data_IF_797921779605
#
_entry.id   IF_797921779605
#
_cell.length_a   1.000
_cell.length_b   1.000
_cell.length_c   1.000
_cell.angle_alpha   90.00
_cell.angle_beta   90.00
_cell.angle_gamma   90.00
#
_symmetry.space_group_name_H-M   'P 1'
#
loop_
_entity.id
_entity.type
_entity.pdbx_description
1 polymer ?
#
# COMPACT_ATOMS: atom_id res chain seq x y z
N UNK A 1 -1.08 9.94 3.38
CA UNK A 1 -1.09 9.32 2.21
C UNK A 1 -0.82 7.89 1.97
N UNK A 2 -2.44 7.45 2.99
CA UNK A 2 -3.03 6.12 2.42
C UNK A 2 -4.09 5.82 2.32
N UNK A 3 -4.85 6.75 3.12
CA UNK A 3 -6.59 6.96 3.12
C UNK A 3 -7.00 8.00 1.76
N UNK A 4 -6.41 8.61 1.20
CA UNK A 4 -7.13 9.64 0.03
C UNK A 4 -7.12 8.69 -1.36
N UNK A 5 -6.65 7.60 -1.73
CA UNK A 5 -7.27 6.82 -2.56
C UNK A 5 -8.06 6.08 -2.27
N UNK A 6 -8.40 5.64 -1.17
CA UNK A 6 -9.77 5.20 -0.76
C UNK A 6 -10.89 5.98 -0.10
N UNK A 7 -10.87 7.13 0.05
CA UNK A 7 -11.52 8.18 0.33
C UNK A 7 -12.31 8.55 -1.22
N UNK A 8 -11.19 9.02 -2.44
CA UNK A 8 -11.65 9.12 -3.86
C UNK A 8 -12.43 7.83 -4.34
N UNK A 9 -11.73 6.36 -4.58
CA UNK A 9 -12.52 5.24 -5.21
C UNK A 9 -14.00 5.27 -4.29
N UNK A 10 -13.66 5.31 -3.12
CA UNK A 10 -15.18 5.32 -2.46
C UNK A 10 -16.30 5.93 -3.11
N UNK A 11 -15.97 7.41 -3.22
CA UNK A 11 -16.64 8.67 -3.87
C UNK A 11 -17.14 8.22 -5.11
N UNK A 12 -15.95 8.18 -6.18
CA UNK A 12 -15.99 7.85 -7.70
C UNK A 12 -17.37 6.45 -7.46
N UNK A 13 -17.20 5.53 -6.92
CA UNK A 13 -18.28 4.26 -6.80
C UNK A 13 -19.48 4.53 -5.87
N UNK A 14 -19.51 5.90 -5.37
CA UNK A 14 -20.85 6.32 -5.19
C UNK A 14 -21.48 6.91 -6.13
N UNK A 15 -20.65 7.28 -7.28
CA UNK A 15 -21.70 8.25 -8.41
C UNK A 15 -22.24 7.24 -9.69
N UNK A 16 -22.46 5.72 -8.85
CA UNK A 16 -22.64 4.92 -10.21
C UNK A 16 -24.30 4.93 -10.24
N UNK A 17 -25.06 4.41 -11.55
CA UNK A 17 -26.12 4.69 -11.55
C UNK A 17 -27.23 3.68 -11.13
N UNK A 18 -26.66 2.68 -10.30
CA UNK A 18 -27.68 1.69 -9.63
C UNK A 18 -26.68 0.71 -8.49
N UNK A 19 -27.78 0.32 -7.39
CA UNK A 19 -26.43 -0.15 -6.26
C UNK A 19 -25.56 -1.46 -7.07
N UNK A 20 -26.22 -2.54 -8.15
CA UNK A 20 -25.56 -2.98 -8.84
C UNK A 20 -24.83 -3.27 -9.83
N UNK A 21 -24.72 -1.41 -10.37
CA UNK A 21 -23.95 -1.22 -11.53
C UNK A 21 -22.31 -1.25 -11.34
N UNK A 22 -21.48 -1.51 -11.97
CA UNK A 22 -20.07 -1.99 -12.02
C UNK A 22 -19.36 -0.27 -11.24
N UNK A 23 -18.27 -0.55 -11.18
CA UNK A 23 -17.62 1.00 -10.74
C UNK A 23 -17.15 1.96 -12.59
N UNK A 24 -17.70 3.12 -12.50
CA UNK A 24 -17.76 3.81 -13.37
C UNK A 24 -15.83 3.98 -13.87
N UNK A 25 -16.13 3.80 -15.01
CA UNK A 25 -14.82 3.84 -16.04
C UNK A 25 -14.30 5.50 -15.64
N UNK A 26 -12.81 5.43 -15.25
CA UNK A 26 -12.43 7.10 -15.17
C UNK A 26 -12.91 7.89 -16.39
N UNK A 27 -12.94 7.46 -17.28
CA UNK A 27 -12.84 8.47 -18.51
C UNK A 27 -14.22 8.78 -19.13
N UNK A 28 -15.12 8.04 -17.98
CA UNK A 28 -16.66 8.41 -18.19
C UNK A 28 -17.61 9.64 -17.74
N UNK A 29 -18.31 10.00 -18.50
CA UNK A 29 -19.17 11.48 -17.88
C UNK A 29 -19.57 11.47 -16.40
N UNK A 30 -19.85 10.24 -16.41
CA UNK A 30 -20.50 9.87 -15.20
C UNK A 30 -19.14 10.37 -13.70
N UNK A 31 -17.81 9.51 -14.04
CA UNK A 31 -17.04 9.55 -13.37
C UNK A 31 -16.45 11.11 -13.54
N UNK A 32 -16.48 12.25 -14.78
CA UNK A 32 -16.19 13.41 -14.59
C UNK A 32 -16.72 14.54 -13.65
N UNK A 33 -18.11 14.07 -14.16
CA UNK A 33 -19.50 15.07 -13.12
C UNK A 33 -19.03 14.42 -11.99
N UNK A 34 -18.74 12.93 -11.34
CA UNK A 34 -18.30 12.92 -9.92
C UNK A 34 -16.96 14.42 -8.92
N UNK A 35 -16.15 13.73 -10.18
CA UNK A 35 -15.34 14.98 -9.62
C UNK A 35 -15.55 16.44 -9.47
N UNK A 36 -16.04 17.10 -10.80
CA UNK A 36 -16.25 18.37 -10.77
C UNK A 36 -17.43 18.51 -9.28
N UNK A 37 -18.12 17.74 -9.12
CA UNK A 37 -19.20 18.05 -7.85
C UNK A 37 -18.47 17.71 -6.53
N UNK A 38 -17.02 16.93 -6.55
CA UNK A 38 -16.20 17.09 -5.66
C UNK A 38 -15.89 18.08 -5.53
N UNK A 39 -15.62 18.82 -6.39
CA UNK A 39 -14.57 20.24 -6.35
C UNK A 39 -15.72 20.97 -5.92
N UNK A 40 -16.72 21.36 -6.45
CA UNK A 40 -18.24 22.25 -6.23
C UNK A 40 -18.05 22.02 -4.66
N UNK A 41 -18.06 20.71 -4.11
CA UNK A 41 -18.03 20.65 -2.68
C UNK A 41 -17.05 21.33 -1.64
N UNK A 42 -16.01 20.99 -2.22
CA UNK A 42 -14.63 21.66 -1.47
C UNK A 42 -15.32 23.38 -1.54
N UNK A 43 -15.65 23.51 -2.95
CA UNK A 43 -15.49 25.05 -2.98
C UNK A 43 -16.68 26.02 -2.29
N UNK A 44 -17.54 25.47 -2.45
CA UNK A 44 -19.03 26.03 -1.88
C UNK A 44 -19.30 25.69 -0.36
N UNK A 45 -18.79 24.50 0.34
CA UNK A 45 -19.25 24.21 1.63
C UNK A 45 -17.98 23.80 2.17
N UNK A 46 -16.76 23.59 1.80
CA UNK A 46 -15.51 23.01 2.81
C UNK A 46 -14.70 24.18 2.48
N UNK A 47 -13.10 24.08 2.41
CA UNK A 47 -12.33 25.15 2.20
C UNK A 47 -11.03 23.90 1.62
N UNK A 48 -9.71 24.83 1.15
CA UNK A 48 -8.21 24.34 1.09
C UNK A 48 -7.58 23.11 2.36
N UNK A 49 -7.83 24.49 3.16
CA UNK A 49 -7.63 23.89 4.70
C UNK A 49 -8.35 22.40 5.14
N UNK A 50 -9.65 22.41 5.15
CA UNK A 50 -10.45 21.44 5.16
C UNK A 50 -10.04 19.99 4.14
N UNK A 51 -9.83 20.65 2.97
CA UNK A 51 -9.53 19.16 2.35
C UNK A 51 -8.07 18.88 1.85
N UNK A 52 -7.19 19.64 2.01
CA UNK A 52 -5.71 19.44 2.85
C UNK A 52 -5.69 18.57 4.17
N UNK A 53 -6.59 19.05 4.91
CA UNK A 53 -6.27 18.07 6.68
C UNK A 53 -6.06 16.98 6.81
N UNK A 54 -5.17 16.06 7.48
CA UNK A 54 -5.09 15.03 7.52
C UNK A 54 -6.15 14.29 8.66
N UNK A 55 -6.24 13.05 9.16
CA UNK A 55 -7.18 12.09 9.85
C UNK A 55 -7.57 12.70 11.25
N UNK A 56 -6.29 13.74 11.82
CA UNK A 56 -6.22 14.53 13.10
C UNK A 56 -7.12 15.49 13.03
N UNK A 57 -7.71 16.20 12.05
CA UNK A 57 -8.72 17.34 11.70
C UNK A 57 -10.30 17.17 11.93
N UNK A 58 -10.29 15.52 11.45
CA UNK A 58 -11.30 15.01 11.26
C UNK A 58 -12.00 14.38 12.39
N UNK A 59 -11.04 13.59 13.06
CA UNK A 59 -10.83 13.18 14.47
C UNK A 59 -11.29 14.15 15.58
N UNK A 60 -10.55 15.24 15.53
CA UNK A 60 -10.90 16.23 16.71
C UNK A 60 -12.51 16.93 16.32
N UNK A 61 -12.85 16.87 15.21
CA UNK A 61 -14.17 17.27 14.51
C UNK A 61 -15.52 16.38 15.07
N UNK A 62 -15.06 15.09 15.29
CA UNK A 62 -15.62 14.36 15.93
C UNK A 62 -15.97 14.62 17.20
N UNK A 63 -14.64 14.99 18.23
CA UNK A 63 -14.87 14.73 19.60
C UNK A 63 -15.30 16.25 19.85
N UNK A 64 -15.32 17.31 19.07
CA UNK A 64 -15.59 18.56 19.18
C UNK A 64 -16.93 18.86 19.29
N UNK A 65 -17.88 18.07 18.09
CA UNK A 65 -19.26 18.60 17.35
C UNK A 65 -18.84 19.71 16.16
N UNK A 66 -17.97 19.98 16.28
CA UNK A 66 -17.69 21.58 15.25
C UNK A 66 -17.90 21.77 14.14
N UNK A 67 -18.50 20.39 13.19
CA UNK A 67 -18.53 19.94 11.76
C UNK A 67 -19.99 19.34 11.84
N UNK A 68 -20.78 19.57 10.57
CA UNK A 68 -22.12 19.53 10.29
C UNK A 68 -22.16 17.90 9.58
N UNK A 69 -21.45 17.43 8.84
CA UNK A 69 -20.66 16.39 8.24
C UNK A 69 -19.26 15.91 8.17
N UNK A 70 -18.69 14.64 8.57
CA UNK A 70 -17.51 14.51 8.61
C UNK A 70 -17.46 12.89 7.76
N UNK A 71 -16.67 12.60 6.69
CA UNK A 71 -16.30 11.46 6.19
C UNK A 71 -15.10 10.75 6.84
N UNK A 72 -15.21 9.88 7.47
CA UNK A 72 -14.09 9.32 8.75
C UNK A 72 -14.53 7.33 8.54
N UNK A 73 -13.45 6.92 8.66
CA UNK A 73 -13.39 5.70 8.74
C UNK A 73 -13.73 5.24 10.37
N UNK A 74 -14.93 4.14 10.14
CA UNK A 74 -15.46 3.57 11.18
C UNK A 74 -14.38 3.00 12.10
N UNK A 75 -14.76 3.33 13.65
CA UNK A 75 -13.48 2.45 14.36
C UNK A 75 -15.18 1.85 15.28
N UNK A 76 -15.24 0.96 15.48
CA UNK A 76 -16.13 0.27 16.64
C UNK A 76 -16.03 1.04 18.20
N UNK A 77 -16.75 1.35 18.81
CA UNK A 77 -16.69 2.52 20.40
C UNK A 77 -16.20 3.46 20.03
N UNK A 78 -16.18 4.10 18.93
CA UNK A 78 -15.59 5.81 18.67
C UNK A 78 -16.55 6.50 18.91
N UNK A 79 -17.82 6.38 18.66
CA UNK A 79 -19.52 6.76 18.34
C UNK A 79 -19.87 6.19 19.42
N UNK A 80 -20.19 6.70 20.42
CA UNK A 80 -20.89 5.95 21.06
C UNK A 80 -22.15 6.96 21.43
N UNK A 81 -22.99 6.85 22.76
CA UNK A 81 -24.14 7.22 22.93
C UNK A 81 -24.19 8.71 23.13
N UNK A 82 -22.67 9.30 23.56
CA UNK A 82 -22.54 10.76 23.88
C UNK A 82 -21.91 11.49 22.96
N UNK A 83 -22.09 10.75 22.17
CA UNK A 83 -21.40 11.36 20.94
C UNK A 83 -22.61 12.48 19.91
N UNK A 84 -21.87 13.53 19.85
CA UNK A 84 -22.88 14.44 18.87
C UNK A 84 -22.98 13.91 17.44
N UNK A 85 -22.90 13.12 17.06
CA UNK A 85 -22.84 12.48 15.59
C UNK A 85 -23.42 11.00 15.64
N UNK A 86 -24.11 10.82 14.10
CA UNK A 86 -24.55 9.77 14.17
C UNK A 86 -23.94 9.06 12.78
N UNK A 87 -23.87 7.84 12.62
CA UNK A 87 -23.84 7.31 11.38
C UNK A 87 -24.96 6.67 10.61
N UNK A 88 -24.36 7.36 8.90
CA UNK A 88 -24.75 6.97 8.21
C UNK A 88 -23.82 6.34 6.75
N UNK A 89 -25.22 5.94 6.07
CA UNK A 89 -24.05 5.38 4.42
C UNK A 89 -23.69 6.94 4.02
N UNK A 90 -22.35 7.20 3.08
CA UNK A 90 -22.02 8.42 2.21
C UNK A 90 -22.82 8.16 1.13
N UNK A 91 -23.22 9.91 0.99
CA UNK A 91 -24.39 9.93 -0.21
C UNK A 91 -24.00 9.62 -1.51
N UNK A 92 -24.59 8.96 -2.27
CA UNK A 92 -24.00 9.48 -3.59
C UNK A 92 -24.77 10.32 -4.20
N UNK A 93 -24.55 10.15 -6.06
CA UNK A 93 -24.83 11.64 -6.97
C UNK A 93 -27.15 10.80 -6.73
N UNK A 94 -27.12 9.66 -6.77
CA UNK A 94 -29.27 9.35 -6.92
C UNK A 94 -29.10 8.97 -5.10
N UNK A 95 -30.46 8.93 -4.95
CA UNK A 95 -31.19 8.47 -3.78
C UNK A 95 -30.73 7.47 -3.33
N UNK A 96 -30.46 6.66 -2.62
CA UNK A 96 -30.19 5.60 -2.20
C UNK A 96 -28.75 4.49 -2.77
N UNK A 97 -28.16 5.32 -3.09
CA UNK A 97 -26.56 4.83 -3.95
C UNK A 97 -25.76 5.27 -2.92
N UNK A 98 -24.99 4.85 -1.87
CA UNK A 98 -23.67 5.34 -1.67
C UNK A 98 -22.76 4.10 -2.02
N UNK A 99 -21.13 4.67 -1.77
CA UNK A 99 -19.44 4.07 -1.78
C UNK A 99 -19.22 4.14 -0.76
N UNK A 100 -18.45 2.67 -0.09
CA UNK A 100 -17.51 2.13 0.74
C UNK A 100 -16.69 1.83 0.78
N UNK A 101 -15.04 2.01 0.99
CA UNK A 101 -14.34 1.01 0.07
C UNK A 101 -14.27 0.26 1.85
N UNK A 102 -14.30 -1.14 1.36
CA UNK A 102 -13.99 -1.98 2.37
C UNK A 102 -12.49 -1.94 2.52
N UNK A 103 -11.87 -2.19 3.97
CA UNK A 103 -10.45 -2.20 4.62
C UNK A 103 -11.30 -3.15 5.52
N UNK A 104 -9.80 -4.41 6.11
CA UNK A 104 -10.55 -5.08 6.39
C UNK A 104 -8.86 -5.88 6.62
N UNK A 105 -8.92 -6.93 8.00
CA UNK A 105 -7.81 -7.99 8.28
C UNK A 105 -8.17 -8.83 7.80
N UNK A 106 -7.24 -9.58 6.77
CA UNK A 106 -7.53 -11.50 6.27
C UNK A 106 -5.92 -11.25 7.31
N UNK A 107 -6.67 -13.03 7.69
CA UNK A 107 -5.69 -13.88 8.53
C UNK A 107 -5.40 -15.63 7.47
N UNK A 108 -3.88 -15.46 7.62
CA UNK A 108 -3.57 -16.61 6.32
C UNK A 108 -2.28 -17.50 7.19
N UNK A 109 -2.08 -18.68 6.57
CA UNK A 109 -1.13 -19.24 7.13
C UNK A 109 0.06 -19.25 6.04
N UNK A 110 1.01 -19.08 6.70
CA UNK A 110 2.28 -18.68 6.15
C UNK A 110 2.27 -20.26 5.22
N UNK A 111 2.89 -20.14 3.94
CA UNK A 111 3.42 -21.40 3.07
C UNK A 111 4.65 -22.17 3.45
N UNK A 112 5.60 -21.81 4.57
CA UNK A 112 6.45 -22.10 4.90
C UNK A 112 6.56 -22.70 6.38
N UNK A 113 5.16 -22.99 6.92
CA UNK A 113 4.92 -23.56 8.73
C UNK A 113 5.22 -24.83 8.45
N UNK A 114 5.74 -25.66 9.54
CA UNK A 114 6.31 -26.73 9.68
C UNK A 114 4.94 -27.46 9.84
N UNK A 115 4.52 -28.74 9.10
CA UNK A 115 3.74 -29.41 9.00
C UNK A 115 2.77 -29.67 9.72
N UNK A 116 4.06 -30.12 11.31
CA UNK A 116 3.07 -30.41 12.53
C UNK A 116 2.40 -29.15 12.78
N UNK A 117 2.39 -27.79 12.55
CA UNK A 117 2.23 -26.72 13.20
C UNK A 117 0.46 -26.31 12.20
N UNK A 118 0.36 -26.91 10.89
CA UNK A 118 -0.63 -26.66 10.00
C UNK A 118 -1.90 -26.59 10.59
N UNK A 119 -2.45 -28.32 10.84
CA UNK A 119 -3.14 -28.64 11.39
C UNK A 119 -3.95 -27.54 12.27
N UNK A 120 -3.26 -28.01 13.68
CA UNK A 120 -3.56 -26.51 14.82
C UNK A 120 -4.09 -25.01 14.23
N UNK A 121 -2.97 -24.54 13.06
CA UNK A 121 -2.91 -23.06 12.72
C UNK A 121 -4.30 -23.33 11.74
N UNK A 122 -4.29 -24.27 11.01
CA UNK A 122 -5.70 -24.38 10.21
C UNK A 122 -7.56 -24.44 11.25
N UNK A 123 -7.00 -24.82 12.61
CA UNK A 123 -7.69 -25.01 13.98
C UNK A 123 -8.19 -23.67 14.19
N UNK A 124 -7.10 -23.25 14.42
CA UNK A 124 -7.00 -21.87 15.03
C UNK A 124 -7.65 -20.45 14.24
N UNK A 125 -7.84 -20.55 12.94
CA UNK A 125 -8.08 -19.49 12.24
C UNK A 125 -9.73 -20.31 12.14
N UNK A 126 -9.88 -21.43 11.96
CA UNK A 126 -11.49 -21.50 11.50
C UNK A 126 -12.25 -21.07 12.56
N UNK A 127 -12.38 -21.34 14.36
CA UNK A 127 -12.28 -20.84 15.08
C UNK A 127 -12.67 -19.26 15.71
N UNK A 128 -10.99 -18.31 14.94
CA UNK A 128 -11.30 -17.22 15.20
C UNK A 128 -12.24 -16.81 14.01
N UNK A 129 -12.45 -17.36 13.34
CA UNK A 129 -13.51 -16.74 11.84
C UNK A 129 -14.87 -17.57 12.16
N UNK A 130 -14.96 -18.60 13.21
CA UNK A 130 -16.13 -18.97 13.33
C UNK A 130 -17.34 -17.81 13.58
N UNK A 131 -18.27 -18.16 13.10
CA UNK A 131 -19.93 -17.22 13.41
C UNK A 131 -19.76 -17.15 14.86
N UNK A 132 -20.07 -17.92 15.65
CA UNK A 132 -20.06 -17.58 16.65
C UNK A 132 -18.63 -16.57 17.94
N UNK A 133 -17.58 -16.67 17.01
CA UNK A 133 -16.48 -15.91 17.39
C UNK A 133 -16.59 -14.59 17.11
N UNK A 134 -16.96 -14.47 15.87
CA UNK A 134 -17.58 -13.04 14.93
C UNK A 134 -18.34 -12.39 15.78
N UNK A 135 -19.62 -13.15 16.02
CA UNK A 135 -20.70 -12.91 16.86
C UNK A 135 -20.76 -11.90 18.22
N UNK A 136 -19.42 -12.76 19.32
CA UNK A 136 -19.61 -12.23 20.28
C UNK A 136 -18.28 -11.26 20.20
N UNK A 137 -17.47 -11.00 19.31
CA UNK A 137 -16.58 -10.20 18.99
C UNK A 137 -17.18 -8.63 18.37
N UNK A 138 -18.61 -8.88 17.35
CA UNK A 138 -19.75 -7.61 16.95
C UNK A 138 -20.41 -7.48 18.50
N UNK A 139 -20.80 -8.18 19.04
CA UNK A 139 -21.62 -7.62 20.15
C UNK A 139 -20.75 -7.08 21.34
N UNK A 140 -19.87 -7.06 21.49
CA UNK A 140 -18.70 -6.61 22.37
C UNK A 140 -18.50 -5.14 21.75
N UNK A 141 -18.78 -4.77 20.40
CA UNK A 141 -18.42 -3.55 19.45
C UNK A 141 -16.96 -3.72 19.35
N UNK A 142 -16.24 -4.66 19.35
CA UNK A 142 -14.64 -4.54 19.19
C UNK A 142 -14.19 -4.93 17.74
N UNK A 143 -15.34 -5.66 16.50
CA UNK A 143 -15.00 -5.22 15.24
C UNK A 143 -16.41 -4.96 14.60
N UNK A 144 -15.88 -4.59 13.09
CA UNK A 144 -17.31 -4.96 12.27
C UNK A 144 -16.97 -6.49 11.47
N UNK A 145 -17.54 -7.23 11.64
CA UNK A 145 -17.45 -8.27 11.24
C UNK A 145 -18.32 -8.41 9.57
N UNK A 146 -16.73 -9.18 8.56
CA UNK A 146 -17.85 -8.80 7.13
C UNK A 146 -18.42 -9.65 7.17
N UNK A 147 -18.98 -10.59 7.95
CA UNK A 147 -19.73 -11.76 7.74
C UNK A 147 -21.57 -11.00 8.17
N UNK A 148 -22.18 -10.40 6.86
CA UNK A 148 -23.38 -9.86 6.86
C UNK A 148 -24.55 -10.25 7.60
N UNK A 149 -24.65 -11.45 7.47
CA UNK A 149 -25.58 -12.10 7.87
C UNK A 149 -25.87 -12.73 9.42
N UNK A 150 -24.75 -11.74 10.36
CA UNK A 150 -24.68 -12.03 11.46
C UNK A 150 -26.01 -10.34 11.83
N UNK A 151 -25.94 -9.43 11.25
CA UNK A 151 -26.53 -8.36 11.28
C UNK A 151 -27.96 -8.51 10.95
N UNK A 152 -28.27 -9.61 10.48
CA UNK A 152 -29.71 -10.02 10.33
C UNK A 152 -30.63 -10.46 11.66
N UNK A 153 -29.57 -10.88 12.27
CA UNK A 153 -29.86 -11.70 13.44
C UNK A 153 -30.40 -10.53 14.56
N UNK A 154 -32.01 -10.70 15.01
CA UNK A 154 -32.21 -9.71 15.89
C UNK A 154 -31.67 -9.18 17.19
N UNK A 155 -30.83 -10.50 17.46
CA UNK A 155 -30.16 -10.35 18.79
C UNK A 155 -28.89 -9.43 18.68
N UNK A 156 -28.08 -9.62 17.60
CA UNK A 156 -27.13 -8.89 17.29
C UNK A 156 -27.78 -7.12 17.43
N UNK A 157 -28.41 -6.81 16.49
CA UNK A 157 -28.85 -6.19 16.10
C UNK A 157 -29.33 -5.42 17.00
N UNK A 158 -30.08 -5.49 18.03
CA UNK A 158 -30.96 -5.03 19.23
C UNK A 158 -29.83 -4.53 20.27
N UNK A 159 -28.74 -5.19 20.47
CA UNK A 159 -27.91 -4.69 21.30
C UNK A 159 -26.53 -4.16 20.27
N UNK A 160 -26.34 -3.70 19.12
CA UNK A 160 -25.11 -2.94 19.05
C UNK A 160 -25.91 -1.74 18.19
N UNK A 161 -25.06 -0.57 18.38
CA UNK A 161 -25.23 0.97 17.22
C UNK A 161 -25.39 0.66 16.18
N UNK A 162 -26.09 1.55 15.10
CA UNK A 162 -25.75 1.19 13.93
C UNK A 162 -25.88 0.03 12.90
N UNK A 163 -26.32 -0.41 13.46
CA UNK A 163 -26.87 -2.29 12.82
C UNK A 163 -27.27 -2.16 11.53
N UNK A 164 -28.26 -1.21 11.51
CA UNK A 164 -28.33 -0.80 9.99
C UNK A 164 -27.42 -0.57 8.62
N UNK A 165 -26.52 0.41 9.07
CA UNK A 165 -25.51 1.02 8.61
C UNK A 165 -24.71 0.06 8.01
N UNK A 166 -24.16 -1.64 9.22
CA UNK A 166 -23.53 -2.47 9.14
C UNK A 166 -23.89 -3.71 8.14
N UNK A 167 -25.73 -3.80 7.80
CA UNK A 167 -26.21 -4.73 7.03
C UNK A 167 -26.62 -4.68 6.05
N UNK A 168 -26.19 -3.40 5.16
CA UNK A 168 -26.06 -3.14 4.06
C UNK A 168 -25.25 -2.14 3.27
N UNK A 169 -24.43 -2.37 3.58
CA UNK A 169 -23.16 -1.57 3.08
C UNK A 169 -22.61 -1.67 1.73
N UNK A 170 -22.76 -0.48 0.58
CA UNK A 170 -22.17 -0.72 -0.67
C UNK A 170 -20.81 -0.75 -1.24
N UNK A 171 -20.43 -1.80 -0.88
CA UNK A 171 -19.05 -2.17 -0.76
C UNK A 171 -18.48 -2.04 -2.17
N UNK A 172 -17.26 -1.25 -2.16
CA UNK A 172 -16.03 -1.41 -3.09
C UNK A 172 -14.83 -1.82 -2.41
N UNK A 173 -14.06 -2.57 -3.52
CA UNK A 173 -12.47 -3.07 -3.38
C UNK A 173 -11.96 -1.93 -4.42
N UNK A 174 -11.02 -1.86 -3.07
CA UNK A 174 -9.74 -1.12 -3.67
C UNK A 174 -9.27 -2.28 -5.11
N UNK A 175 -8.36 -1.58 -6.11
CA UNK A 175 -7.88 -1.78 -7.64
C UNK A 175 -6.94 -2.91 -6.89
N UNK A 176 -7.20 -4.15 -7.68
CA UNK A 176 -5.98 -5.21 -7.32
C UNK A 176 -5.17 -5.07 -8.03
N UNK A 177 -3.56 -5.24 -7.85
CA UNK A 177 -3.04 -4.94 -8.62
C UNK A 177 -1.96 -3.24 -8.43
N UNK A 178 -2.52 -2.30 -8.75
CA UNK A 178 -2.29 -1.12 -8.59
C UNK A 178 -1.47 -0.33 -7.27
N UNK A 179 -1.79 -0.84 -6.15
CA UNK A 179 -0.97 -0.62 -4.92
C UNK A 179 0.17 -0.55 -4.06
N UNK A 180 1.32 -1.90 -5.69
CA UNK A 180 2.32 -2.42 -4.32
C UNK A 180 3.26 -1.65 -4.81
N UNK A 181 3.36 -0.80 -5.43
CA UNK A 181 3.86 0.68 -5.40
C UNK A 181 3.76 1.74 -5.01
N UNK A 182 4.45 2.70 -4.25
CA UNK A 182 3.90 3.71 -3.62
C UNK A 182 4.44 4.82 -4.78
N UNK A 183 5.10 4.81 -5.99
CA UNK A 183 4.98 5.47 -7.05
C UNK A 183 3.57 5.97 -7.43
N UNK A 184 2.55 4.83 -7.63
CA UNK A 184 1.46 4.60 -8.56
C UNK A 184 0.43 5.37 -7.36
N UNK A 185 0.70 5.44 -5.96
CA UNK A 185 -0.05 6.27 -4.91
C UNK A 185 0.51 7.29 -5.02
N UNK A 186 1.61 7.68 -5.20
CA UNK A 186 2.40 9.21 -5.44
C UNK A 186 1.60 10.15 -6.43
N UNK A 187 1.72 9.26 -7.87
CA UNK A 187 1.05 9.75 -8.78
C UNK A 187 -0.28 10.36 -8.99
N UNK A 188 -0.96 9.33 -8.59
CA UNK A 188 -2.73 8.96 -8.43
C UNK A 188 -2.65 10.48 -7.91
N UNK A 189 -2.49 10.41 -6.58
CA UNK A 189 -2.87 11.82 -5.64
C UNK A 189 -2.12 12.76 -6.07
N UNK A 190 -1.18 13.09 -6.50
CA UNK A 190 -0.49 14.11 -7.45
C UNK A 190 -1.46 14.56 -8.23
N UNK A 191 -2.37 14.16 -9.27
CA UNK A 191 -2.86 13.94 -10.51
C UNK A 191 -4.34 14.49 -9.79
N UNK A 192 -5.12 14.13 -8.75
CA UNK A 192 -5.94 14.21 -7.88
C UNK A 192 -6.00 15.45 -7.32
N UNK A 193 -4.61 16.21 -6.61
CA UNK A 193 -4.28 17.51 -6.24
C UNK A 193 -4.18 18.22 -7.13
N UNK A 194 -3.67 18.28 -8.27
CA UNK A 194 -3.60 19.22 -9.15
C UNK A 194 -5.25 19.81 -9.46
N UNK A 195 -5.94 18.53 -9.76
CA UNK A 195 -7.38 18.81 -9.98
C UNK A 195 -8.35 19.76 -8.53
N UNK A 196 -8.36 19.47 -7.73
CA UNK A 196 -8.41 19.75 -6.76
C UNK A 196 -8.24 21.23 -6.34
N UNK A 197 -6.64 21.40 -6.43
CA UNK A 197 -5.97 22.83 -6.04
C UNK A 197 -5.57 23.88 -6.94
N UNK A 198 -4.98 22.81 -8.54
CA UNK A 198 -4.24 23.61 -9.26
C UNK A 198 -4.90 23.93 -10.57
N UNK A 199 -6.48 23.89 -10.49
CA UNK A 199 -6.92 23.95 -11.72
C UNK A 199 -7.03 23.26 -12.78
N UNK A 200 -6.78 22.23 -12.58
CA UNK A 200 -6.37 21.13 -13.61
C UNK A 200 -8.31 20.73 -14.09
N UNK A 201 -8.68 20.16 -15.34
CA UNK A 201 -10.03 19.80 -15.44
C UNK A 201 -10.13 18.30 -15.18
N UNK A 202 -11.16 18.05 -14.33
CA UNK A 202 -11.47 16.63 -13.69
C UNK A 202 -11.55 15.86 -15.00
N UNK A 203 -11.83 15.68 -16.61
CA UNK A 203 -11.34 14.93 -17.41
C UNK A 203 -10.02 14.52 -17.60
N UNK A 204 -9.05 15.67 -17.60
CA UNK A 204 -7.73 15.41 -17.88
C UNK A 204 -6.78 14.89 -16.42
N UNK A 205 -7.39 15.15 -15.23
CA UNK A 205 -6.85 14.57 -13.88
C UNK A 205 -7.72 12.51 -14.29
N UNK A 206 -8.63 12.38 -14.76
CA UNK A 206 -9.22 10.99 -14.48
C UNK A 206 -8.27 10.11 -15.45
N UNK A 207 -8.21 10.70 -16.97
CA UNK A 207 -7.13 10.70 -17.85
C UNK A 207 -5.89 10.15 -17.45
N UNK A 208 -5.18 10.93 -17.00
CA UNK A 208 -3.83 10.53 -16.26
C UNK A 208 -3.83 9.30 -15.27
N UNK A 209 -4.72 9.41 -14.66
CA UNK A 209 -5.41 8.63 -13.51
C UNK A 209 -5.70 6.87 -14.28
N UNK A 210 -6.40 6.87 -15.23
CA UNK A 210 -7.26 5.90 -15.67
C UNK A 210 -5.23 5.28 -16.75
N UNK A 211 -4.64 6.41 -17.68
CA UNK A 211 -3.05 6.09 -17.72
C UNK A 211 -2.40 5.19 -17.14
N UNK A 212 -2.00 5.85 -15.80
CA UNK A 212 -1.36 5.03 -15.00
C UNK A 212 -1.58 2.85 -15.17
N UNK A 213 -2.91 2.92 -15.37
CA UNK A 213 -3.05 1.56 -15.49
C UNK A 213 -2.98 0.78 -16.69
N UNK A 214 -3.04 1.40 -17.29
CA UNK A 214 -2.72 0.86 -19.36
C UNK A 214 -1.40 0.84 -19.72
N UNK A 215 -1.40 -0.25 -20.00
CA UNK A 215 -0.62 -1.19 -20.78
C UNK A 215 -0.60 -0.37 -21.63
N UNK A 216 0.05 0.92 -22.32
CA UNK A 216 0.00 0.91 -23.82
C UNK A 216 0.89 0.27 -24.79
N UNK A 217 -0.50 -0.93 -25.29
CA UNK A 217 0.36 -1.57 -26.33
C UNK A 217 0.37 -0.64 -27.56
N UNK A 218 1.89 -0.44 -28.02
CA UNK A 218 1.77 0.58 -29.22
C UNK A 218 1.58 -0.53 -30.72
N UNK A 219 0.47 -1.07 -31.09
CA UNK A 219 0.20 -1.93 -32.02
C UNK A 219 0.29 -1.18 -33.33
N UNK A 220 1.27 -1.43 -33.87
CA UNK A 220 1.66 -0.68 -35.48
C UNK A 220 0.61 -1.34 -36.38
N UNK A 221 -0.67 -0.26 -36.56
CA UNK A 221 -1.48 -1.44 -37.79
C UNK A 221 -0.97 -1.54 -39.14
N UNK A 222 -0.18 -2.67 -39.11
CA UNK A 222 0.76 -3.06 -40.59
C UNK A 222 -0.61 -3.79 -41.72
N UNK A 223 -1.98 -3.03 -41.35
CA UNK A 223 -3.20 -3.35 -42.68
C UNK A 223 -2.86 -2.47 -43.60
N UNK A 224 -2.37 -1.35 -43.58
CA UNK A 224 -2.13 0.03 -44.31
C UNK A 224 -0.76 -0.39 -45.37
N UNK A 225 -0.24 -1.65 -44.55
CA UNK A 225 0.85 -1.79 -45.73
C UNK A 225 0.95 -3.06 -46.02
N UNK A 226 -0.06 -3.08 -47.50
CA UNK A 226 -0.02 -4.63 -47.78
C UNK A 226 1.34 -5.41 -48.32
N UNK A 227 2.27 -4.87 -49.05
CA UNK A 227 2.91 -5.36 -49.35
C UNK A 227 4.13 -5.85 -48.33
N UNK A 228 4.56 -6.92 -48.28
CA UNK A 228 5.65 -7.28 -46.88
C UNK A 228 6.84 -7.12 -46.81
N UNK A 229 7.69 -6.73 -48.10
CA UNK A 229 8.70 -5.88 -48.31
C UNK A 229 8.79 -4.81 -47.31
N UNK A 230 8.44 -3.41 -47.64
CA UNK A 230 8.08 -2.40 -46.74
C UNK A 230 8.18 -2.72 -45.05
N UNK A 231 7.30 -3.89 -44.96
CA UNK A 231 7.51 -3.90 -43.39
C UNK A 231 8.18 -5.27 -42.89
N UNK A 232 8.86 -5.73 -43.57
CA UNK A 232 10.72 -6.51 -43.42
C UNK A 232 11.38 -4.96 -43.13
N UNK A 233 11.65 -4.39 -44.16
CA UNK A 233 12.38 -3.21 -44.29
C UNK A 233 12.12 -3.05 -42.90
N UNK A 234 10.79 -2.16 -42.46
CA UNK A 234 11.16 -1.60 -40.97
C UNK A 234 11.18 -2.36 -39.74
N UNK A 235 10.85 -3.21 -39.85
CA UNK A 235 11.31 -3.89 -38.68
C UNK A 235 12.80 -4.67 -38.59
N UNK A 236 13.70 -4.61 -40.04
CA UNK A 236 14.96 -4.60 -40.17
C UNK A 236 15.93 -3.89 -39.71
N UNK A 237 15.33 -2.17 -40.01
CA UNK A 237 15.73 -0.63 -39.30
C UNK A 237 15.89 -0.81 -37.81
N UNK A 238 14.53 -1.16 -37.55
CA UNK A 238 14.40 -1.23 -36.02
C UNK A 238 14.90 -1.97 -35.39
N UNK A 239 15.45 -3.04 -35.65
CA UNK A 239 16.64 -4.22 -35.21
C UNK A 239 18.02 -3.55 -34.85
N UNK A 240 18.41 -2.90 -35.85
CA UNK A 240 19.68 -2.26 -36.17
C UNK A 240 19.55 -1.05 -35.69
N UNK A 241 18.82 -0.15 -35.50
CA UNK A 241 18.56 0.99 -34.44
C UNK A 241 18.92 0.32 -33.03
N UNK A 242 18.37 -0.41 -32.60
CA UNK A 242 18.14 -1.40 -31.15
C UNK A 242 19.52 -1.95 -30.72
N UNK A 243 20.33 -2.63 -31.81
CA UNK A 243 21.58 -3.14 -31.79
C UNK A 243 22.56 -1.52 -31.41
N UNK A 244 22.52 -0.79 -32.22
CA UNK A 244 23.77 0.54 -32.52
C UNK A 244 23.49 0.99 -31.12
N UNK A 245 22.36 1.42 -30.67
CA UNK A 245 21.67 1.76 -28.99
C UNK A 245 22.50 1.20 -28.00
N UNK A 246 22.51 -0.35 -28.31
CA UNK A 246 22.92 -1.17 -26.99
C UNK A 246 24.49 -0.98 -26.90
N UNK A 247 25.17 -0.68 -28.59
CA UNK A 247 26.55 -0.71 -28.55
C UNK A 247 27.02 0.53 -28.26
N UNK A 248 26.49 1.69 -28.36
CA UNK A 248 26.78 2.94 -27.74
C UNK A 248 26.26 2.96 -26.25
N UNK A 249 25.80 2.48 -25.86
CA UNK A 249 25.55 2.36 -24.05
C UNK A 249 26.21 1.66 -23.35
N UNK A 250 26.83 0.16 -24.18
CA UNK A 250 28.13 -0.66 -23.62
C UNK A 250 29.39 0.06 -23.63
N UNK A 251 29.25 0.84 -25.05
CA UNK A 251 30.61 1.84 -25.54
C UNK A 251 30.66 2.65 -24.35
N UNK A 252 29.62 3.70 -24.26
CA UNK A 252 29.49 4.80 -23.14
C UNK A 252 29.86 4.04 -21.73
N UNK A 253 29.08 3.38 -21.30
CA UNK A 253 29.40 2.53 -19.65
C UNK A 253 30.96 2.56 -19.60
N UNK A 254 31.79 1.92 -20.99
CA UNK A 254 33.00 1.25 -20.88
C UNK A 254 34.05 2.32 -20.48
N UNK A 255 33.43 3.60 -21.20
CA UNK A 255 34.14 4.95 -20.90
C UNK A 255 34.42 5.52 -19.61
N UNK A 256 33.03 5.50 -19.00
CA UNK A 256 32.71 6.27 -17.88
C UNK A 256 33.33 5.61 -17.25
N UNK A 257 33.37 3.87 -16.56
CA UNK A 257 34.07 3.05 -16.38
C UNK A 257 35.42 3.36 -16.30
N UNK A 258 36.52 3.52 -17.32
CA UNK A 258 37.68 4.01 -16.80
C UNK A 258 37.62 5.20 -16.24
N UNK A 259 36.96 6.12 -16.39
CA UNK A 259 36.91 7.81 -15.75
C UNK A 259 36.87 7.33 -14.09
N UNK A 260 35.97 6.57 -13.78
CA UNK A 260 35.53 6.09 -12.57
C UNK A 260 36.36 5.24 -11.89
N UNK A 261 37.09 4.49 -12.24
CA UNK A 261 38.10 3.66 -11.90
C UNK A 261 39.40 3.91 -11.58
N UNK A 262 39.98 5.17 -12.39
CA UNK A 262 40.94 5.72 -12.05
C UNK A 262 40.77 7.08 -10.96
N UNK A 263 40.06 7.16 -10.52
CA UNK A 263 40.08 8.25 -9.21
C UNK A 263 39.70 7.02 -8.14
N UNK A 264 39.40 5.97 -7.83
CA UNK A 264 39.53 5.04 -6.81
C UNK A 264 40.84 4.63 -6.45
N UNK A 265 41.50 4.01 -7.58
CA UNK A 265 43.03 3.50 -7.36
C UNK A 265 43.96 4.68 -7.19
N UNK A 266 43.75 6.01 -7.71
CA UNK A 266 44.89 6.84 -7.14
C UNK A 266 44.55 7.82 -5.73
N UNK A 267 43.09 7.58 -5.59
CA UNK A 267 42.38 8.08 -3.77
C UNK A 267 43.18 7.25 -3.20
N UNK A 268 42.61 5.87 -2.81
CA UNK A 268 43.24 5.01 -2.50
C UNK A 268 44.72 4.76 -2.31
N UNK A 269 45.44 4.98 -2.99
CA UNK A 269 46.63 4.94 -3.43
C UNK A 269 47.23 6.03 -2.22
N UNK A 270 46.57 7.15 -2.27
CA UNK A 270 46.94 8.28 -1.72
C UNK A 270 47.06 7.98 -0.61
N UNK A 271 45.22 7.90 0.12
CA UNK A 271 45.17 7.74 1.39
C UNK A 271 45.74 6.92 2.16
N UNK A 272 46.05 5.18 1.31
CA UNK A 272 47.21 4.42 1.95
C UNK A 272 48.67 5.00 2.36
N UNK A 273 48.85 5.66 1.95
CA UNK A 273 50.15 6.66 1.70
C UNK A 273 50.38 7.46 2.98
N UNK A 274 49.06 8.52 3.32
CA UNK A 274 48.62 9.34 3.73
C UNK A 274 49.13 8.63 5.56
N UNK A 275 48.13 7.32 5.56
CA UNK A 275 47.83 6.51 6.46
C UNK A 275 49.30 6.19 7.24
N UNK A 276 49.80 5.47 6.68
CA UNK A 276 51.15 5.27 7.41
C UNK A 276 52.18 6.21 7.39
N UNK A 277 52.40 7.49 6.90
CA UNK A 277 52.91 8.45 7.95
C UNK A 277 52.55 8.71 9.23
N UNK A 278 50.94 8.84 9.03
CA UNK A 278 50.37 9.60 10.09
C UNK A 278 50.25 8.18 11.51
N UNK A 279 50.12 7.19 11.57
CA UNK A 279 50.17 6.30 12.40
C UNK A 279 51.46 5.76 12.65
N UNK A 280 53.00 6.05 12.08
CA UNK A 280 54.32 6.20 13.23
C UNK A 280 54.05 7.36 13.83
N UNK A 281 53.74 8.01 13.64
CA UNK A 281 53.56 9.65 14.65
C UNK A 281 53.00 9.23 15.97
N UNK A 282 51.71 7.97 15.75
CA UNK A 282 50.63 8.30 16.61
C UNK A 282 50.92 7.30 17.33
N UNK A 283 52.05 6.14 16.98
CA UNK A 283 52.34 4.94 18.15
C UNK A 283 53.29 5.36 18.87
N UNK A 284 53.99 6.69 18.99
CA UNK A 284 54.89 6.76 19.85
C UNK A 284 54.28 7.37 21.16
N UNK A 285 53.30 8.21 20.79
CA UNK A 285 52.68 8.91 21.45
C UNK A 285 51.33 8.04 22.21
N UNK A 286 50.76 6.92 22.05
CA UNK A 286 49.49 5.98 22.89
C UNK A 286 49.83 5.17 23.76
N UNK A 287 51.16 4.54 24.38
CA UNK A 287 51.12 4.07 25.09
C UNK A 287 51.37 4.47 26.72
N UNK A 288 50.83 6.13 26.82
CA UNK A 288 50.61 6.76 28.41
C UNK A 288 49.59 6.76 28.76
N UNK A 289 48.19 6.54 28.05
CA UNK A 289 47.25 7.17 28.38
C UNK A 289 45.79 5.73 28.32
N UNK A 290 45.49 4.96 29.20
CA UNK A 290 44.77 3.89 29.45
C UNK A 290 44.68 3.52 30.74
N UNK A 291 44.07 3.92 31.82
CA UNK A 291 43.86 3.99 33.51
C UNK A 291 42.55 5.63 33.25
N UNK A 292 41.66 4.65 33.91
CA UNK A 292 40.33 5.58 34.27
C UNK A 292 39.04 5.60 33.65
N UNK A 293 38.03 4.67 33.69
CA UNK A 293 36.84 5.69 34.43
C UNK A 293 35.41 4.45 33.66
N UNK A 294 35.19 3.40 34.98
CA UNK A 294 34.02 2.68 34.70
C UNK A 294 33.29 2.97 36.05
N UNK A 295 32.02 3.55 35.24
CA UNK A 295 31.07 3.60 36.44
C UNK A 295 30.03 4.43 35.93
N UNK A 296 28.66 4.77 35.77
CA UNK A 296 27.48 4.65 36.36
C UNK A 296 26.19 4.75 35.11
N UNK A 297 25.11 3.95 35.84
CA UNK A 297 23.86 5.09 35.63
C UNK A 297 23.21 3.48 35.49
N UNK A 298 22.39 2.72 36.53
CA UNK A 298 22.09 1.63 36.65
C UNK A 298 20.54 2.11 37.30
N UNK A 299 19.79 2.74 36.50
CA UNK A 299 18.20 2.49 37.06
C UNK A 299 16.88 2.77 36.09
N UNK A 300 17.28 3.05 34.86
CA UNK A 300 16.59 3.76 34.04
C UNK A 300 16.27 2.09 33.17
N UNK A 301 16.99 0.99 33.16
CA UNK A 301 17.00 -0.20 32.88
C UNK A 301 16.05 -1.02 32.86
N UNK A 302 14.55 -1.06 33.72
CA UNK A 302 14.13 -2.18 33.86
C UNK A 302 13.01 -1.93 32.65
N UNK A 303 12.16 -0.84 32.21
CA UNK A 303 11.34 -0.65 31.22
C UNK A 303 11.99 -0.72 29.50
N UNK A 304 13.00 -0.26 29.47
CA UNK A 304 13.97 -0.75 28.24
C UNK A 304 14.16 -1.63 27.62
N UNK A 305 14.70 -3.03 29.18
CA UNK A 305 14.78 -4.09 28.45
C UNK A 305 13.56 -5.55 28.03
N UNK A 306 12.19 -4.76 28.06
CA UNK A 306 10.93 -5.72 27.77
C UNK A 306 11.05 -5.56 26.47
N UNK A 307 11.10 -3.88 26.18
CA UNK A 307 10.88 -3.50 24.46
C UNK A 307 12.46 -4.39 23.34
N UNK A 308 13.64 -4.02 24.41
CA UNK A 308 14.71 -4.49 23.95
C UNK A 308 14.86 -5.62 23.59
N UNK A 309 14.12 -7.05 24.49
CA UNK A 309 13.85 -7.95 24.70
C UNK A 309 12.70 -8.50 23.44
N UNK A 310 12.01 -7.78 23.01
CA UNK A 310 10.87 -7.88 21.97
C UNK A 310 11.82 -7.51 20.82
N UNK A 311 12.48 -6.68 20.40
CA UNK A 311 13.38 -6.21 19.58
C UNK A 311 14.47 -7.08 19.18
N UNK A 312 15.00 -7.77 20.01
CA UNK A 312 15.89 -8.98 20.30
C UNK A 312 15.25 -10.00 20.08
N UNK A 313 13.83 -10.73 20.41
CA UNK A 313 13.05 -11.58 19.87
C UNK A 313 12.93 -11.81 18.39
N UNK A 314 12.68 -10.38 17.91
CA UNK A 314 12.37 -10.03 16.48
C UNK A 314 13.65 -9.97 15.38
N UNK A 315 14.49 -9.77 16.50
CA UNK A 315 16.17 -9.68 15.55
C UNK A 315 16.41 -11.07 15.48
N UNK A 316 16.18 -11.88 16.05
CA UNK A 316 17.51 -12.87 16.43
C UNK A 316 16.30 -14.13 15.30
N UNK A 317 14.96 -14.24 14.78
CA UNK A 317 14.38 -14.67 13.80
C UNK A 317 14.43 -13.93 12.38
N UNK A 318 15.24 -13.15 12.27
CA UNK A 318 16.31 -12.39 11.17
C UNK A 318 17.25 -12.78 10.61
N UNK A 319 18.31 -13.47 12.02
CA UNK A 319 19.68 -14.10 11.90
C UNK A 319 19.54 -15.15 11.21
N UNK A 320 18.95 -16.40 10.95
CA UNK A 320 19.18 -17.63 10.65
C UNK A 320 18.90 -18.13 9.13
N UNK A 321 20.08 -17.28 8.03
CA UNK A 321 20.04 -17.96 7.25
C UNK A 321 21.48 -17.34 6.75
N UNK A 322 22.59 -17.89 6.97
CA UNK A 322 23.92 -18.52 6.92
C UNK A 322 23.87 -19.46 6.62
N UNK A 323 23.83 -19.54 4.59
CA UNK A 323 24.34 -20.57 3.66
C UNK A 323 25.26 -21.46 4.01
N UNK A 324 24.66 -23.09 4.17
CA UNK A 324 25.81 -23.91 4.29
C UNK A 324 25.62 -24.30 2.82
N UNK A 325 26.49 -24.72 2.16
CA UNK A 325 26.54 -24.98 0.58
C UNK A 325 26.90 -26.47 0.79
N UNK A 326 25.91 -27.34 0.66
CA UNK A 326 26.02 -28.49 0.38
C UNK A 326 25.85 -29.02 -1.09
N UNK A 327 27.14 -28.93 -1.94
CA UNK A 327 26.90 -29.37 -2.86
C UNK A 327 26.86 -30.97 -2.65
N UNK A 328 25.58 -31.25 -3.50
CA UNK A 328 24.94 -32.42 -4.04
C UNK A 328 24.41 -32.53 -5.27
N UNK A 329 25.45 -33.19 -6.37
CA UNK A 329 25.09 -33.96 -7.54
C UNK A 329 23.99 -34.81 -7.04
N UNK A 330 23.09 -35.07 -8.11
CA UNK A 330 21.93 -36.26 -8.42
C UNK A 330 20.49 -35.71 -8.77
N UNK A 331 20.32 -36.25 -10.09
CA UNK A 331 19.17 -36.92 -10.34
C UNK A 331 17.86 -36.68 -9.61
N UNK A 332 16.81 -36.10 -9.61
CA UNK A 332 15.58 -37.42 -10.55
C UNK A 332 14.08 -36.18 -10.88
N UNK A 333 13.83 -36.47 -11.92
CA UNK A 333 12.13 -35.91 -12.54
C UNK A 333 11.70 -36.38 -11.54
N UNK A 334 10.38 -35.15 -11.14
CA UNK A 334 9.13 -35.46 -11.44
C UNK A 334 8.24 -34.18 -10.79
N UNK A 335 7.50 -33.56 -11.30
CA UNK A 335 5.88 -33.32 -11.59
C UNK A 335 5.40 -32.88 -10.14
N UNK A 336 5.29 -31.96 -9.65
CA UNK A 336 4.06 -31.45 -8.54
C UNK A 336 3.48 -30.25 -9.27
N UNK A 337 2.25 -29.95 -9.31
CA UNK A 337 1.51 -28.87 -9.75
C UNK A 337 1.30 -28.34 -8.24
N UNK A 338 1.82 -28.02 -7.60
CA UNK A 338 0.98 -27.08 -6.23
C UNK A 338 0.49 -25.77 -6.15
N UNK A 339 -0.96 -26.41 -6.46
CA UNK A 339 -2.28 -25.34 -6.31
C UNK A 339 -1.86 -24.66 -5.15
N UNK A 340 -1.82 -22.88 -4.60
CA UNK A 340 -2.19 -22.61 -3.70
C UNK A 340 -3.36 -22.17 -3.12
N UNK A 341 -4.16 -23.20 -2.46
CA UNK A 341 -5.14 -22.51 -2.35
C UNK A 341 -5.35 -21.42 -1.07
N UNK A 342 -5.89 -20.76 -1.29
CA UNK A 342 -6.25 -19.26 -0.62
C UNK A 342 -7.73 -19.41 -0.36
N UNK A 343 -8.14 -19.87 1.07
CA UNK A 343 -9.07 -19.95 1.73
C UNK A 343 -9.95 -18.50 1.93
N UNK A 344 -10.68 -17.99 0.72
CA UNK A 344 -11.38 -16.61 0.82
C UNK A 344 -12.41 -17.40 1.59
N UNK A 345 -12.91 -16.48 2.74
CA UNK A 345 -14.09 -16.70 3.66
C UNK A 345 -14.90 -15.60 3.55
N UNK A 346 -15.93 -15.45 2.93
CA UNK A 346 -16.39 -14.37 2.08
C UNK A 346 -17.64 -13.46 3.29
#
# INVERSE_FOLDING_TARGET
>A
VVNGIGSITGFLYSCRETVDSPFPELTSETAVKCLELLKRIKNEIGSDEIFSNIVDYATMKIFDGGALFIKFYYMPGFIDEHSPYIISNMPGIKKGISGTILVGYNIGIINTIDEKKLLPAIEAIKFMTSKEMQKDLVLKESIVSGMTSLYNEEEICNNIQFCDFYKNPQLTLKPKNVFNSDEYYERFLSYFYDFLFRNESASKALKKIDDLNKIYHISINTKEISNYIPKFMIQEILILAIALLNFITLFISRLFLSIFVEEDENSKLFENFSLTTAQTMIMENSINISEANKDKNRKVSAINNLFLKILEYHKRNYTFTETVIINTTNNNNNISEHISKTISIG
#
